data_IF_347830148076
#
_entry.id   IF_347830148076
#
_cell.length_a   1.000
_cell.length_b   1.000
_cell.length_c   1.000
_cell.angle_alpha   90.00
_cell.angle_beta   90.00
_cell.angle_gamma   90.00
#
_symmetry.space_group_name_H-M   'P 1'
#
loop_
_entity.id
_entity.type
_entity.pdbx_description
1 polymer ?
#
# COMPACT_ATOMS: atom_id res chain seq x y z
N UNK A 1 37.93 7.89 14.23
CA UNK A 1 37.93 8.33 12.57
C UNK A 1 37.43 7.15 11.24
N UNK A 2 37.82 5.84 11.67
CA UNK A 2 37.15 4.93 10.79
C UNK A 2 35.92 4.52 10.77
N UNK A 3 35.15 4.27 12.36
CA UNK A 3 34.59 4.01 13.25
C UNK A 3 32.93 5.38 12.77
N UNK A 4 33.67 6.70 12.53
CA UNK A 4 33.02 7.45 12.55
C UNK A 4 32.52 7.84 11.22
N UNK A 5 33.32 7.71 10.43
CA UNK A 5 33.33 7.19 8.86
C UNK A 5 32.20 6.14 8.35
N UNK A 6 32.06 5.32 8.59
CA UNK A 6 31.37 4.72 8.93
C UNK A 6 30.11 4.35 9.07
N UNK A 7 30.01 5.07 10.62
CA UNK A 7 28.77 5.65 11.21
C UNK A 7 28.01 6.53 10.28
N UNK A 8 28.53 7.76 9.68
CA UNK A 8 28.34 8.45 8.62
C UNK A 8 27.60 8.05 7.69
N UNK A 9 28.12 6.97 6.64
CA UNK A 9 27.83 6.01 5.73
C UNK A 9 26.87 5.08 5.41
N UNK A 10 26.80 4.82 7.23
CA UNK A 10 25.11 4.42 7.43
C UNK A 10 23.96 4.76 7.91
N UNK A 11 24.34 5.90 8.28
CA UNK A 11 23.16 7.00 8.49
C UNK A 11 22.54 7.39 7.18
N UNK A 12 23.54 7.87 6.65
CA UNK A 12 23.07 8.07 5.13
C UNK A 12 22.65 7.54 4.16
N UNK A 13 23.21 5.78 4.36
CA UNK A 13 22.63 4.80 3.32
C UNK A 13 21.17 4.54 4.07
N UNK A 14 20.99 4.95 5.34
CA UNK A 14 19.47 4.49 6.43
C UNK A 14 18.62 5.89 5.64
N UNK A 15 19.12 6.68 5.88
CA UNK A 15 18.29 8.27 4.96
C UNK A 15 18.56 7.87 3.77
N UNK A 16 18.89 7.97 2.77
CA UNK A 16 18.60 7.35 1.46
C UNK A 16 18.07 5.91 0.97
N UNK A 17 17.84 4.94 2.03
CA UNK A 17 16.73 4.15 1.66
C UNK A 17 15.55 4.25 2.16
N UNK A 18 15.09 5.50 3.19
CA UNK A 18 14.02 6.13 4.18
C UNK A 18 13.59 6.94 2.74
N UNK A 19 14.09 7.77 2.66
CA UNK A 19 13.47 9.01 1.35
C UNK A 19 13.15 8.64 0.03
N UNK A 20 13.78 7.49 -0.56
CA UNK A 20 13.60 6.84 -1.84
C UNK A 20 12.51 6.31 -1.77
N UNK A 21 11.98 5.67 -0.73
CA UNK A 21 10.64 4.67 -0.63
C UNK A 21 9.64 5.83 -0.23
N UNK A 22 9.95 7.17 0.25
CA UNK A 22 8.93 8.20 0.35
C UNK A 22 8.80 9.01 -0.75
N UNK A 23 9.39 9.56 -1.66
CA UNK A 23 9.54 10.13 -2.67
C UNK A 23 8.95 9.28 -4.16
N UNK A 24 9.68 8.21 -3.73
CA UNK A 24 8.59 7.44 -5.28
C UNK A 24 7.16 6.79 -4.53
N UNK A 25 6.91 6.57 -3.55
CA UNK A 25 5.32 7.01 -3.29
C UNK A 25 4.82 8.24 -3.50
N UNK A 26 5.49 9.37 -3.17
CA UNK A 26 4.36 10.61 -3.28
C UNK A 26 4.85 10.87 -5.05
N UNK A 27 5.77 10.78 -6.00
CA UNK A 27 5.66 11.17 -6.96
C UNK A 27 4.30 9.97 -8.01
N UNK A 28 4.40 8.61 -7.18
CA UNK A 28 3.40 7.64 -7.96
C UNK A 28 2.31 8.24 -7.46
N UNK A 29 1.92 8.60 -6.65
CA UNK A 29 0.51 9.35 -6.09
C UNK A 29 0.12 10.82 -6.53
N UNK A 30 1.17 11.47 -7.35
CA UNK A 30 0.78 12.23 -8.28
C UNK A 30 -0.11 12.58 -9.29
N UNK A 31 0.22 11.16 -10.19
CA UNK A 31 -0.07 10.81 -11.29
C UNK A 31 -1.07 9.72 -11.55
N UNK A 32 -2.97 10.90 -11.91
CA UNK A 32 -3.51 9.91 -11.55
C UNK A 32 -3.52 8.51 -12.13
N UNK A 33 -4.11 7.11 -11.68
CA UNK A 33 -4.03 5.68 -11.85
C UNK A 33 -4.61 5.37 -13.65
N UNK A 34 -5.58 6.21 -14.15
CA UNK A 34 -6.28 6.16 -15.39
C UNK A 34 -5.17 6.53 -16.44
N UNK A 35 -3.80 7.51 -16.29
CA UNK A 35 -2.54 7.26 -17.25
C UNK A 35 -1.73 6.11 -17.40
N UNK A 36 -2.18 4.60 -16.21
CA UNK A 36 -1.27 4.27 -16.58
C UNK A 36 -2.18 2.66 -17.41
N UNK A 37 -1.36 1.83 -17.97
CA UNK A 37 -2.04 0.54 -19.00
C UNK A 37 -2.68 -0.04 -17.60
N UNK A 38 -3.78 -1.06 -18.44
CA UNK A 38 -5.24 -1.45 -17.86
C UNK A 38 -4.17 -2.32 -16.77
N UNK A 39 -3.24 -3.18 -17.18
CA UNK A 39 -2.65 -4.16 -15.83
C UNK A 39 -2.04 -3.36 -14.91
N UNK A 40 -1.48 -2.36 -15.08
CA UNK A 40 -0.79 -1.12 -13.98
C UNK A 40 -2.15 -0.66 -13.15
N UNK A 41 -3.03 -0.48 -13.43
CA UNK A 41 -4.12 0.29 -12.85
C UNK A 41 -4.87 -0.77 -12.04
N UNK A 42 -4.93 -1.84 -12.32
CA UNK A 42 -5.35 -3.32 -11.62
C UNK A 42 -4.79 -3.55 -10.45
N UNK A 43 -3.15 -3.06 -10.71
CA UNK A 43 -2.21 -3.67 -9.59
C UNK A 43 -1.75 -2.76 -8.74
N UNK A 44 -2.11 -1.00 -8.98
CA UNK A 44 -2.15 0.22 -8.30
C UNK A 44 -3.58 0.05 -7.87
N UNK A 45 -4.33 -0.58 -7.46
CA UNK A 45 -5.40 -0.64 -7.34
C UNK A 45 -5.88 -1.52 -6.02
N UNK A 46 -5.39 -2.94 -6.26
CA UNK A 46 -5.64 -4.21 -5.26
C UNK A 46 -4.08 -4.47 -5.06
N UNK A 47 -3.22 -4.47 -5.27
CA UNK A 47 -1.86 -4.73 -4.79
C UNK A 47 -1.47 -3.80 -4.02
N UNK A 48 -1.40 -2.47 -4.40
CA UNK A 48 -1.10 -1.14 -3.89
C UNK A 48 -2.36 -0.85 -3.67
N UNK A 49 -2.55 -0.01 -2.66
CA UNK A 49 -4.18 0.54 -2.34
C UNK A 49 -4.03 1.96 -3.10
N UNK A 50 -3.13 2.27 -4.14
CA UNK A 50 -3.18 3.72 -4.48
C UNK A 50 -3.96 4.45 -4.78
N UNK A 51 -4.46 3.84 -5.84
CA UNK A 51 -5.72 4.30 -6.40
C UNK A 51 -6.91 4.57 -5.48
N UNK A 52 -6.97 3.87 -4.41
CA UNK A 52 -8.26 3.79 -3.49
C UNK A 52 -7.99 5.76 -2.51
N UNK A 53 -6.87 5.71 -2.03
CA UNK A 53 -6.04 6.77 -1.62
C UNK A 53 -6.20 8.14 -2.47
N UNK A 54 -5.85 7.76 -3.26
CA UNK A 54 -5.77 9.19 -4.40
C UNK A 54 -6.55 9.80 -4.98
N UNK A 55 -7.01 8.61 -5.79
CA UNK A 55 -8.21 8.89 -7.54
C UNK A 55 -9.33 8.50 -7.11
N UNK A 56 -9.87 7.62 -6.27
CA UNK A 56 -10.93 7.31 -5.88
C UNK A 56 -12.05 8.68 -5.12
N UNK A 57 -11.63 8.94 -4.18
CA UNK A 57 -12.29 9.98 -3.38
C UNK A 57 -12.31 11.03 -4.02
N UNK A 58 -11.27 11.80 -5.26
CA UNK A 58 -11.54 12.86 -6.37
C UNK A 58 -12.37 12.31 -7.78
N UNK A 59 -12.49 11.24 -7.39
CA UNK A 59 -13.37 10.66 -8.85
C UNK A 59 -15.11 10.62 -8.00
N UNK A 60 -15.08 10.41 -6.63
CA UNK A 60 -16.38 10.10 -6.69
C UNK A 60 -17.15 11.36 -6.01
N UNK A 61 -15.91 12.67 -5.53
CA UNK A 61 -16.50 13.68 -5.94
C UNK A 61 -16.99 14.59 -7.34
N UNK A 62 -16.18 14.52 -7.86
CA UNK A 62 -16.10 14.76 -9.26
C UNK A 62 -17.67 14.24 -9.94
N UNK A 63 -18.07 12.81 -9.28
CA UNK A 63 -18.95 12.36 -10.20
C UNK A 63 -18.63 11.52 -11.67
N UNK A 64 -17.18 10.78 -11.48
CA UNK A 64 -16.62 10.53 -12.80
C UNK A 64 -16.56 9.11 -12.64
N UNK A 65 -16.85 8.26 -11.66
CA UNK A 65 -17.04 7.04 -11.19
C UNK A 65 -17.99 6.01 -11.40
N UNK A 66 -17.99 5.49 -12.30
CA UNK A 66 -18.83 4.46 -13.15
C UNK A 66 -18.66 3.22 -12.54
N UNK A 67 -19.01 2.69 -11.72
CA UNK A 67 -19.00 0.99 -11.22
C UNK A 67 -18.23 0.88 -10.60
N UNK A 68 -17.37 1.45 -10.32
CA UNK A 68 -15.94 1.01 -9.90
C UNK A 68 -15.91 1.55 -8.38
N UNK A 69 -16.94 2.30 -7.81
CA UNK A 69 -17.24 2.01 -6.69
C UNK A 69 -17.86 1.21 -6.15
N UNK A 70 -18.59 0.03 -6.83
CA UNK A 70 -19.62 -1.07 -6.38
C UNK A 70 -18.37 -2.00 -5.78
N UNK A 71 -17.79 -2.10 -7.32
CA UNK A 71 -16.81 -3.24 -6.57
C UNK A 71 -15.53 -3.09 -5.65
N UNK A 72 -15.61 -1.72 -5.36
CA UNK A 72 -14.80 -0.99 -3.96
C UNK A 72 -14.69 -1.47 -2.54
N UNK A 73 -16.21 -1.39 -2.85
CA UNK A 73 -17.29 -1.33 -1.62
C UNK A 73 -17.48 -3.05 -1.43
N UNK A 74 -17.11 -4.00 -2.59
CA UNK A 74 -17.54 -5.14 -2.12
C UNK A 74 -15.93 -5.93 -1.87
N UNK A 75 -15.31 -5.24 -2.62
CA UNK A 75 -13.22 -5.94 -2.42
C UNK A 75 -12.70 -5.54 -0.77
N UNK A 76 -13.33 -4.36 -0.73
CA UNK A 76 -12.56 -4.13 0.94
C UNK A 76 -13.26 -4.75 1.90
N UNK A 77 -14.53 -5.44 2.57
CA UNK A 77 -14.90 -5.75 3.26
C UNK A 77 -14.40 -7.25 3.67
N UNK A 78 -14.20 -7.70 2.16
CA UNK A 78 -14.23 -9.18 1.62
C UNK A 78 -12.57 -9.47 2.25
N UNK A 79 -11.68 -8.14 1.56
CA UNK A 79 -10.01 -8.83 1.89
C UNK A 79 -9.71 -8.35 3.30
N UNK A 80 -10.42 -7.89 3.94
CA UNK A 80 -10.46 -7.59 5.50
C UNK A 80 -10.93 -8.79 6.22
N UNK A 81 -11.92 -9.19 5.99
CA UNK A 81 -12.67 -10.69 6.36
C UNK A 81 -11.78 -11.99 6.11
N UNK A 82 -11.25 -11.93 5.07
CA UNK A 82 -10.10 -13.27 4.82
C UNK A 82 -8.92 -12.90 5.94
N UNK A 83 -8.53 -11.61 5.42
CA UNK A 83 -7.08 -11.63 6.75
C UNK A 83 -7.33 -11.29 8.35
N UNK A 84 -8.65 -11.24 8.90
CA UNK A 84 -8.78 -11.25 9.89
C UNK A 84 -9.19 -12.66 10.01
N UNK A 85 -9.98 -13.61 9.23
CA UNK A 85 -10.29 -15.32 9.27
C UNK A 85 -8.73 -15.76 9.11
N UNK A 86 -8.11 -15.45 8.52
CA UNK A 86 -6.61 -15.72 8.51
C UNK A 86 -5.58 -15.95 9.83
N UNK A 87 -5.82 -14.24 10.05
CA UNK A 87 -5.23 -14.26 11.44
C UNK A 87 -5.44 -15.08 12.40
N UNK A 88 -7.26 -15.13 12.59
CA UNK A 88 -7.61 -16.00 13.73
C UNK A 88 -7.17 -17.66 13.67
N UNK A 89 -7.12 -17.92 12.17
CA UNK A 89 -6.96 -19.19 12.04
C UNK A 89 -5.23 -19.57 12.49
N UNK A 90 -4.19 -18.59 12.18
CA UNK A 90 -2.94 -18.70 12.68
C UNK A 90 -2.96 -18.18 14.03
N UNK A 91 -3.45 -17.56 14.69
CA UNK A 91 -3.47 -17.46 16.32
C UNK A 91 -4.28 -19.05 17.30
N UNK A 92 -4.99 -19.85 16.36
CA UNK A 92 -5.57 -20.76 17.11
C UNK A 92 -4.69 -21.99 16.96
N UNK A 93 -3.66 -22.26 15.55
CA UNK A 93 -2.60 -22.89 15.51
C UNK A 93 -1.26 -22.94 16.11
N UNK A 94 -1.09 -21.59 16.42
CA UNK A 94 -0.37 -21.18 17.91
C UNK A 94 -0.70 -21.94 19.04
N UNK A 95 -0.52 -23.04 19.39
CA UNK A 95 -0.41 -23.67 20.58
C UNK A 95 1.25 -23.99 20.89
N UNK A 96 1.54 -22.77 21.90
CA UNK A 96 2.88 -23.03 22.84
C UNK A 96 3.36 -21.97 22.89
N UNK A 97 3.04 -20.98 23.45
CA UNK A 97 3.60 -20.14 24.33
C UNK A 97 3.16 -19.25 25.38
N UNK A 98 2.29 -20.43 26.19
CA UNK A 98 1.57 -20.03 27.63
C UNK A 98 1.19 -21.66 28.31
N UNK A 99 2.29 -22.65 28.01
CA UNK A 99 2.36 -23.74 29.08
C UNK A 99 3.50 -23.50 29.21
#
# INVERSE_FOLDING_TARGET
MLSDVLRNLALLALFFRTSLQRDAAFEASRYPVDTYRSWVRRALTFLLPLAFITTFPAGVLTGQTRGQAVWAALVAPLTLALASWFWRFGVRHHSGASA
#
